data_IF_268937353256
#
_entry.id   IF_268937353256
#
_cell.length_a   1.000
_cell.length_b   1.000
_cell.length_c   1.000
_cell.angle_alpha   90.00
_cell.angle_beta   90.00
_cell.angle_gamma   90.00
#
_symmetry.space_group_name_H-M   'P 1'
#
loop_
_entity.id
_entity.type
_entity.pdbx_description
1 polymer ?
#
# COMPACT_ATOMS: atom_id res chain seq x y z
N UNK A 1 -21.23 -15.46 -10.74
CA UNK A 1 -20.62 -14.69 -9.10
C UNK A 1 -20.26 -13.19 -9.18
N UNK A 2 -19.93 -12.24 -10.64
CA UNK A 2 -20.11 -11.24 -10.03
C UNK A 2 -21.68 -10.69 -9.27
N UNK A 3 -22.68 -11.13 -9.32
CA UNK A 3 -24.01 -10.26 -9.31
C UNK A 3 -24.05 -10.68 -7.98
N UNK A 4 -23.66 -11.55 -6.64
CA UNK A 4 -23.66 -11.75 -5.63
C UNK A 4 -22.69 -10.98 -4.56
N UNK A 5 -21.48 -10.23 -5.18
CA UNK A 5 -20.54 -9.31 -4.84
C UNK A 5 -21.23 -7.93 -4.38
N UNK A 6 -21.51 -7.29 -5.66
CA UNK A 6 -22.66 -6.63 -5.51
C UNK A 6 -23.81 -5.98 -4.80
N UNK A 7 -24.42 -7.11 -4.03
CA UNK A 7 -25.57 -7.04 -3.27
C UNK A 7 -25.31 -6.96 -1.79
N UNK A 8 -23.71 -6.70 -1.84
CA UNK A 8 -23.59 -6.63 -0.18
C UNK A 8 -23.14 -5.31 0.21
N UNK A 9 -23.69 -4.35 0.44
CA UNK A 9 -23.38 -2.53 0.63
C UNK A 9 -22.07 -2.69 1.30
N UNK A 10 -21.35 -3.71 1.84
CA UNK A 10 -19.79 -3.36 2.20
C UNK A 10 -18.66 -3.78 1.14
N UNK A 11 -19.36 -4.67 0.15
CA UNK A 11 -18.41 -4.55 -0.59
C UNK A 11 -18.40 -3.74 -1.74
N UNK A 12 -19.88 -2.83 -2.13
CA UNK A 12 -19.70 -1.74 -2.76
C UNK A 12 -18.75 -0.87 -2.09
N UNK A 13 -19.32 -0.26 -0.99
CA UNK A 13 -18.45 0.74 -0.19
C UNK A 13 -16.97 0.61 -0.11
N UNK A 14 -16.54 -0.57 0.24
CA UNK A 14 -14.68 -1.18 -0.16
C UNK A 14 -14.59 -0.42 -1.79
N UNK A 15 -15.24 -1.45 -2.79
CA UNK A 15 -14.66 -1.09 -3.85
C UNK A 15 -14.89 0.34 -4.47
N UNK A 16 -15.90 1.11 -3.90
CA UNK A 16 -15.89 2.64 -4.20
C UNK A 16 -14.40 3.47 -3.16
N UNK A 17 -14.07 2.85 -2.55
CA UNK A 17 -12.75 3.48 -1.64
C UNK A 17 -11.82 3.09 -2.38
N UNK A 18 -11.67 1.90 -2.82
CA UNK A 18 -10.49 1.36 -3.56
C UNK A 18 -9.95 2.41 -5.50
N UNK A 19 -11.48 2.14 -5.69
CA UNK A 19 -11.08 3.20 -7.25
C UNK A 19 -10.97 4.61 -6.65
N UNK A 20 -11.78 5.19 -5.64
CA UNK A 20 -11.47 6.77 -5.06
C UNK A 20 -9.67 6.66 -4.69
N UNK A 21 -9.04 5.50 -4.12
CA UNK A 21 -7.78 5.65 -4.05
C UNK A 21 -6.37 5.32 -5.23
N UNK A 22 -7.47 4.84 -5.87
CA UNK A 22 -6.76 4.33 -7.41
C UNK A 22 -6.50 5.65 -7.99
N UNK A 23 -7.69 5.86 -8.48
CA UNK A 23 -7.92 7.35 -9.07
C UNK A 23 -6.88 9.18 -8.55
N UNK A 24 -6.92 8.62 -7.10
CA UNK A 24 -5.84 9.92 -6.62
C UNK A 24 -4.96 9.59 -6.46
N UNK A 25 -4.25 8.46 -7.04
CA UNK A 25 -2.40 7.88 -7.27
C UNK A 25 -2.63 8.16 -8.77
N UNK A 26 -3.80 7.81 -9.60
CA UNK A 26 -3.23 8.05 -11.03
C UNK A 26 -2.89 9.48 -11.55
N UNK A 27 -4.11 9.98 -10.69
CA UNK A 27 -4.30 11.87 -10.84
C UNK A 27 -3.46 12.54 -9.79
N UNK A 28 -2.48 12.04 -9.19
CA UNK A 28 -1.83 12.82 -8.29
C UNK A 28 -1.08 13.81 -8.81
N UNK A 29 -0.33 14.32 -9.44
CA UNK A 29 0.24 15.21 -10.50
C UNK A 29 -0.19 16.28 -10.49
N UNK A 30 -2.03 16.18 -10.90
CA UNK A 30 -2.88 16.76 -11.10
C UNK A 30 -3.87 17.12 -9.71
N UNK A 31 -4.10 16.50 -9.66
CA UNK A 31 -4.76 16.51 -7.96
C UNK A 31 -4.29 17.24 -6.90
N UNK A 32 -3.08 17.23 -6.89
CA UNK A 32 -2.22 17.52 -5.58
C UNK A 32 -1.98 19.38 -5.72
N UNK A 33 -2.55 20.05 -4.82
CA UNK A 33 -2.40 21.69 -4.88
C UNK A 33 -0.74 22.17 -5.01
N UNK A 34 0.01 21.38 -4.39
CA UNK A 34 1.15 21.77 -4.08
C UNK A 34 2.44 20.32 -4.61
N UNK A 35 3.36 20.69 -4.80
CA UNK A 35 4.45 20.00 -4.67
C UNK A 35 4.54 18.72 -3.32
N UNK A 36 4.95 17.71 -3.15
CA UNK A 36 4.67 17.09 -2.17
C UNK A 36 6.24 16.87 -1.50
N UNK A 37 7.80 17.70 -2.10
CA UNK A 37 8.67 17.33 -1.57
C UNK A 37 9.64 19.08 -1.43
N UNK A 38 8.01 19.90 -1.65
CA UNK A 38 9.18 21.59 -1.54
C UNK A 38 8.68 21.96 0.10
N UNK A 39 10.05 22.44 0.69
CA UNK A 39 10.16 22.36 1.78
C UNK A 39 10.19 23.88 2.07
N UNK A 40 9.43 24.35 3.05
CA UNK A 40 9.28 25.82 3.73
C UNK A 40 9.40 25.81 4.74
N UNK A 41 10.63 26.37 5.08
CA UNK A 41 10.42 26.22 6.77
C UNK A 41 9.71 27.63 7.28
N UNK A 42 9.43 28.48 6.85
CA UNK A 42 8.33 29.65 7.19
C UNK A 42 6.80 29.15 7.20
N UNK A 43 6.83 28.19 6.52
CA UNK A 43 5.26 27.81 6.64
C UNK A 43 5.48 26.76 7.46
N UNK A 44 6.00 26.13 8.60
CA UNK A 44 5.86 25.27 10.12
C UNK A 44 4.47 25.64 10.52
N UNK A 45 3.68 24.16 10.31
CA UNK A 45 2.82 24.02 10.76
C UNK A 45 1.40 25.01 10.50
N UNK A 46 1.33 25.31 9.61
CA UNK A 46 0.38 26.69 8.99
C UNK A 46 -0.42 25.39 9.36
N UNK A 47 -1.81 26.05 10.00
CA UNK A 47 -3.16 25.65 10.05
C UNK A 47 -3.99 25.73 8.20
N UNK A 48 -4.94 24.44 8.51
CA UNK A 48 -5.75 24.55 7.15
C UNK A 48 -5.93 25.96 6.33
N UNK A 49 -5.67 25.92 5.02
CA UNK A 49 -6.14 27.59 4.17
C UNK A 49 -6.43 26.94 3.04
N UNK A 50 -6.95 27.44 2.04
CA UNK A 50 -7.52 27.46 0.88
C UNK A 50 -6.15 27.13 -0.02
N UNK A 51 -4.72 27.29 0.15
CA UNK A 51 -3.59 26.74 -0.28
C UNK A 51 -3.10 25.79 0.13
N UNK A 52 -3.24 25.40 1.22
CA UNK A 52 -2.86 24.68 2.23
C UNK A 52 -4.11 23.67 2.93
N UNK A 53 -4.80 22.80 2.38
CA UNK A 53 -6.31 22.47 2.64
C UNK A 53 -6.40 21.68 3.96
N UNK A 54 -5.03 20.74 4.47
CA UNK A 54 -4.64 19.74 5.28
C UNK A 54 -3.68 20.68 6.09
N UNK A 55 -3.09 22.32 5.84
CA UNK A 55 -2.27 22.67 6.35
C UNK A 55 -1.41 21.36 6.07
N UNK A 56 0.22 22.21 6.58
CA UNK A 56 1.79 21.58 6.42
C UNK A 56 2.46 21.19 7.62
N UNK A 57 3.52 20.50 7.22
CA UNK A 57 4.13 19.71 8.45
C UNK A 57 5.65 20.31 8.55
N UNK A 58 5.81 19.51 9.72
CA UNK A 58 7.36 20.39 10.51
C UNK A 58 7.99 20.72 9.87
N UNK A 59 8.27 20.68 8.32
CA UNK A 59 9.17 21.18 7.08
C UNK A 59 8.56 22.02 6.56
N UNK A 60 7.30 22.73 6.99
CA UNK A 60 6.26 23.94 5.80
C UNK A 60 5.90 22.91 4.66
N UNK A 61 5.77 21.53 4.52
CA UNK A 61 5.45 20.89 3.26
C UNK A 61 3.71 20.17 3.57
N UNK A 62 2.91 20.73 1.83
CA UNK A 62 1.44 20.08 2.14
C UNK A 62 1.16 18.77 2.33
N UNK A 63 0.37 18.64 3.78
CA UNK A 63 -0.01 17.81 4.19
C UNK A 63 -0.42 16.84 2.97
N UNK A 64 -1.89 17.40 2.20
CA UNK A 64 -2.64 17.39 1.15
C UNK A 64 -2.10 16.40 0.35
N UNK A 65 -0.84 17.38 -0.44
CA UNK A 65 -0.28 17.07 -1.72
C UNK A 65 0.78 15.77 -1.13
N UNK A 66 1.19 15.14 0.11
CA UNK A 66 1.94 14.25 0.72
C UNK A 66 1.23 13.17 0.45
N UNK A 67 -0.31 13.45 1.44
CA UNK A 67 -1.21 12.35 1.27
C UNK A 67 -1.48 11.99 0.01
N UNK A 68 -1.92 12.35 -1.17
CA UNK A 68 -1.70 12.22 -2.42
C UNK A 68 -0.88 11.20 -2.95
N UNK A 69 0.31 11.59 -3.01
CA UNK A 69 1.22 11.17 -3.34
C UNK A 69 1.97 9.73 -3.07
N UNK A 70 1.75 9.90 -1.22
CA UNK A 70 1.40 8.68 -0.78
C UNK A 70 0.85 7.82 -0.98
N UNK A 71 -0.13 8.13 -1.89
CA UNK A 71 -1.11 7.09 -2.35
C UNK A 71 -0.23 6.05 -3.60
N UNK A 72 -0.22 7.06 -4.58
CA UNK A 72 0.55 6.58 -5.79
C UNK A 72 2.18 5.84 -5.45
N UNK A 73 2.77 6.07 -4.07
CA UNK A 73 4.18 5.25 -3.77
C UNK A 73 3.66 4.07 -3.63
N UNK A 74 2.51 3.92 -2.66
CA UNK A 74 2.21 2.93 -1.93
C UNK A 74 1.54 1.94 -3.02
N UNK A 75 0.78 2.32 -3.85
CA UNK A 75 0.43 1.38 -5.23
C UNK A 75 1.79 0.82 -5.91
N UNK A 76 2.30 2.16 -6.58
CA UNK A 76 3.77 1.22 -7.70
C UNK A 76 4.67 0.76 -5.93
N UNK A 77 4.80 0.59 -5.40
CA UNK A 77 5.38 -0.27 -4.92
C UNK A 77 4.77 -1.75 -3.98
N UNK A 78 3.67 -1.57 -3.53
CA UNK A 78 2.79 -3.07 -3.48
C UNK A 78 2.45 -3.87 -4.66
N UNK A 79 2.36 -3.51 -6.48
CA UNK A 79 2.42 -4.13 -7.00
C UNK A 79 3.09 -5.06 -7.44
N UNK A 80 4.35 -4.52 -7.58
CA UNK A 80 5.80 -5.39 -7.76
C UNK A 80 6.17 -6.27 -7.13
N UNK A 81 6.08 -6.10 -6.03
CA UNK A 81 6.34 -6.63 -4.42
C UNK A 81 5.21 -8.06 -4.48
N UNK A 82 4.22 -7.50 -5.28
CA UNK A 82 2.78 -8.54 -4.66
C UNK A 82 3.09 -9.67 -5.91
N UNK A 83 3.45 -9.22 -7.41
CA UNK A 83 3.80 -10.16 -8.08
C UNK A 83 5.25 -10.95 -7.78
N UNK A 84 6.09 -10.34 -7.29
CA UNK A 84 7.56 -11.32 -7.15
C UNK A 84 7.40 -11.88 -5.65
N UNK A 85 6.26 -11.81 -5.21
CA UNK A 85 5.87 -12.96 -3.73
C UNK A 85 5.18 -13.67 -4.21
N UNK A 86 4.20 -13.64 -4.93
CA UNK A 86 2.98 -14.45 -5.26
C UNK A 86 4.25 -15.58 -6.70
N UNK A 87 4.92 -14.91 -7.51
CA UNK A 87 5.45 -15.68 -8.13
C UNK A 87 6.13 -16.56 -7.69
N UNK A 88 7.58 -16.29 -6.61
CA UNK A 88 8.07 -17.10 -5.34
C UNK A 88 7.62 -18.03 -4.57
N UNK A 89 6.19 -17.38 -4.27
CA UNK A 89 5.35 -18.09 -3.28
C UNK A 89 5.06 -19.77 -4.41
N UNK A 90 4.53 -19.28 -5.84
CA UNK A 90 3.83 -20.52 -6.37
C UNK A 90 5.45 -21.61 -6.69
N UNK A 91 6.53 -20.67 -7.01
CA UNK A 91 7.15 -21.38 -6.96
C UNK A 91 7.65 -22.41 -6.17
N UNK A 92 8.13 -21.73 -5.14
CA UNK A 92 8.06 -22.56 -3.65
C UNK A 92 7.03 -23.78 -3.45
N UNK A 93 5.82 -22.96 -2.94
CA UNK A 93 5.15 -24.11 -2.94
C UNK A 93 4.81 -25.30 -3.95
N UNK A 94 4.75 -25.60 -5.24
CA UNK A 94 5.08 -26.17 -6.16
C UNK A 94 6.02 -27.01 -5.85
N UNK A 95 6.98 -26.36 -5.51
CA UNK A 95 8.21 -27.71 -6.13
C UNK A 95 8.61 -28.41 -4.72
N UNK A 96 7.79 -27.75 -3.80
CA UNK A 96 7.38 -28.17 -1.94
C UNK A 96 6.70 -29.50 -2.34
N UNK A 97 5.46 -29.19 -2.87
CA UNK A 97 4.30 -30.61 -2.93
C UNK A 97 4.85 -31.60 -4.20
N UNK A 98 5.56 -31.40 -4.98
CA UNK A 98 6.38 -32.37 -6.11
C UNK A 98 7.84 -33.28 -5.63
N UNK A 99 8.40 -32.29 -4.63
CA UNK A 99 9.63 -32.97 -4.09
C UNK A 99 9.44 -33.74 -3.18
N UNK A 100 7.91 -34.12 -2.69
CA UNK A 100 7.50 -35.07 -2.27
C UNK A 100 7.83 -34.67 -0.49
N UNK A 101 6.89 -35.69 0.40
CA UNK A 101 6.82 -35.48 1.86
C UNK A 101 7.51 -34.56 2.59
N UNK A 102 8.81 -34.67 2.63
CA UNK A 102 10.07 -34.72 3.23
C UNK A 102 10.51 -33.63 2.96
N UNK A 103 10.70 -32.69 1.76
CA UNK A 103 10.81 -31.63 1.57
C UNK A 103 9.50 -30.95 1.98
N UNK A 104 8.13 -30.86 1.34
CA UNK A 104 7.37 -30.29 2.19
C UNK A 104 7.46 -29.97 3.28
N UNK A 105 7.45 -30.86 4.53
CA UNK A 105 7.89 -30.88 5.62
C UNK A 105 9.06 -29.70 6.36
N UNK A 106 9.93 -29.83 5.20
CA UNK A 106 11.52 -29.27 5.64
C UNK A 106 11.19 -27.62 5.39
N UNK A 107 10.74 -27.63 4.31
CA UNK A 107 10.23 -25.95 3.62
C UNK A 107 9.00 -25.38 4.56
N UNK A 108 8.25 -25.94 4.66
CA UNK A 108 6.56 -25.73 5.94
C UNK A 108 7.68 -25.23 7.45
N UNK A 109 8.55 -26.44 7.60
CA UNK A 109 9.21 -26.04 8.94
C UNK A 109 9.82 -24.94 9.11
N UNK A 110 10.41 -24.46 7.61
CA UNK A 110 11.51 -23.34 7.75
C UNK A 110 10.42 -22.24 7.53
N UNK A 111 9.49 -22.28 7.71
CA UNK A 111 8.60 -21.14 7.34
C UNK A 111 7.89 -20.54 8.38
N UNK A 112 7.22 -21.89 9.03
CA UNK A 112 7.12 -21.38 10.78
C UNK A 112 8.00 -20.88 11.39
N UNK A 113 9.43 -21.53 11.24
CA UNK A 113 10.31 -20.50 12.03
C UNK A 113 10.50 -19.12 11.63
N UNK A 114 10.14 -18.98 10.62
CA UNK A 114 10.14 -17.42 10.51
C UNK A 114 9.14 -16.43 10.30
N UNK A 115 8.14 -16.71 10.69
CA UNK A 115 6.57 -16.59 11.13
C UNK A 115 6.22 -16.67 12.47
N UNK A 116 7.48 -17.64 12.73
CA UNK A 116 6.86 -17.43 15.27
C UNK A 116 8.23 -16.41 15.63
N UNK A 117 9.02 -15.54 14.79
CA UNK A 117 9.74 -14.30 14.74
C UNK A 117 8.71 -13.29 15.26
N UNK A 118 8.57 -12.73 16.42
CA UNK A 118 7.45 -11.88 16.80
C UNK A 118 8.15 -10.60 16.18
N UNK A 119 7.62 -9.85 15.06
CA UNK A 119 7.42 -8.65 14.37
C UNK A 119 7.82 -7.55 15.43
N UNK A 120 8.14 -7.93 16.43
CA UNK A 120 8.09 -6.91 17.67
C UNK A 120 9.53 -6.65 18.00
N UNK A 121 10.44 -7.27 17.61
CA UNK A 121 12.08 -6.73 17.13
C UNK A 121 12.52 -5.94 16.49
N UNK A 122 11.97 -5.56 15.38
CA UNK A 122 11.75 -4.24 14.57
C UNK A 122 11.40 -2.92 15.00
#
# INVERSE_FOLDING_TARGET
MTKKIFSKPQAVIGLVLIVIVVICAIFAPVIAPNSPDQIDPSLKYLKADWDYPLGTDQLGRCELSRLIYGARYAIGMSIPMLLILGILGLIIGTFSVCAGEKMDRIITFICDVFISFPSLIT
#
